data_IF_676928032781
#
_entry.id   IF_676928032781
#
_cell.length_a   1.000
_cell.length_b   1.000
_cell.length_c   1.000
_cell.angle_alpha   90.00
_cell.angle_beta   90.00
_cell.angle_gamma   90.00
#
_symmetry.space_group_name_H-M   'P 1'
#
loop_
_entity.id
_entity.type
_entity.pdbx_description
1 polymer ?
#
# COMPACT_ATOMS: atom_id res chain seq x y z
N UNK A 1 -4.62 -3.74 -9.46
CA UNK A 1 -5.88 -4.63 -8.64
C UNK A 1 -4.76 -4.98 -7.43
N UNK A 2 -5.55 -4.19 -6.17
CA UNK A 2 -5.40 -4.34 -4.71
C UNK A 2 -6.10 -5.25 -4.39
N UNK A 3 -5.53 -6.20 -3.51
CA UNK A 3 -6.23 -7.25 -2.79
C UNK A 3 -5.64 -7.64 -1.10
N UNK A 4 -6.50 -8.17 -0.25
CA UNK A 4 -6.00 -7.90 0.96
C UNK A 4 -6.08 -9.53 1.17
N UNK A 5 -5.21 -10.02 1.79
CA UNK A 5 -5.28 -11.71 2.26
C UNK A 5 -4.88 -12.06 3.86
N UNK A 6 -5.71 -12.59 4.31
CA UNK A 6 -5.86 -12.44 5.47
C UNK A 6 -5.19 -14.35 5.81
N UNK A 7 -4.24 -14.30 6.49
CA UNK A 7 -3.35 -15.14 6.23
C UNK A 7 -2.84 -15.32 7.99
N UNK A 8 -3.18 -16.91 8.07
CA UNK A 8 -2.44 -17.14 9.78
C UNK A 8 -1.06 -16.98 9.80
N UNK A 9 -1.15 -16.27 10.91
CA UNK A 9 0.42 -15.99 11.47
C UNK A 9 1.70 -17.06 11.36
N UNK A 10 1.14 -18.54 11.70
CA UNK A 10 1.90 -19.68 11.24
C UNK A 10 2.20 -19.54 9.57
N UNK A 11 1.51 -19.08 8.83
CA UNK A 11 2.12 -19.21 7.18
C UNK A 11 2.22 -17.63 6.43
N UNK A 12 2.09 -16.84 7.69
CA UNK A 12 2.49 -15.24 6.97
C UNK A 12 4.30 -15.14 6.56
N UNK A 13 4.77 -15.89 7.61
CA UNK A 13 6.39 -15.74 6.93
C UNK A 13 6.27 -16.31 5.80
N UNK A 14 5.83 -17.78 5.54
CA UNK A 14 6.22 -18.75 3.88
C UNK A 14 5.49 -18.21 2.93
N UNK A 15 3.73 -17.13 3.15
CA UNK A 15 3.35 -16.41 2.17
C UNK A 15 3.96 -14.97 1.88
N UNK A 16 4.47 -14.66 2.10
CA UNK A 16 5.30 -13.48 2.20
C UNK A 16 6.74 -13.96 1.32
N UNK A 17 7.54 -14.82 1.84
CA UNK A 17 8.53 -15.06 0.84
C UNK A 17 8.36 -15.17 -0.52
N UNK A 18 7.00 -16.21 -1.02
CA UNK A 18 6.35 -16.52 -1.70
C UNK A 18 5.98 -15.14 -2.99
N UNK A 19 5.42 -14.38 -2.47
CA UNK A 19 5.21 -13.03 -2.85
C UNK A 19 6.45 -12.52 -2.95
N UNK A 20 7.48 -12.23 -2.13
CA UNK A 20 8.70 -11.54 -2.72
C UNK A 20 9.52 -12.10 -3.84
N UNK A 21 9.15 -13.37 -3.84
CA UNK A 21 9.76 -14.03 -5.23
C UNK A 21 9.31 -13.94 -6.61
N UNK A 22 7.96 -13.23 -6.41
CA UNK A 22 6.95 -12.86 -7.69
C UNK A 22 7.85 -11.19 -8.23
N UNK A 23 8.52 -10.69 -8.88
CA UNK A 23 9.14 -9.72 -9.13
C UNK A 23 8.25 -8.23 -9.25
N UNK A 24 7.25 -8.44 -10.21
CA UNK A 24 5.81 -7.83 -10.48
C UNK A 24 5.10 -7.59 -9.22
N UNK A 25 5.08 -8.18 -8.19
CA UNK A 25 4.19 -8.03 -6.79
C UNK A 25 5.03 -7.32 -5.73
N UNK A 26 4.38 -5.73 -5.48
CA UNK A 26 4.25 -5.37 -4.68
C UNK A 26 4.32 -5.88 -3.08
N UNK A 27 4.80 -6.06 -2.08
CA UNK A 27 4.11 -6.48 -0.82
C UNK A 27 4.44 -5.38 -0.01
N UNK A 28 2.92 -5.16 0.65
CA UNK A 28 3.17 -3.78 2.47
C UNK A 28 2.48 -4.59 3.50
N UNK A 29 3.69 -4.97 4.63
CA UNK A 29 2.88 -5.63 5.53
C UNK A 29 1.80 -4.55 6.32
N UNK A 30 0.73 -4.70 6.57
CA UNK A 30 -0.04 -3.97 7.57
C UNK A 30 0.32 -3.75 8.72
N UNK A 31 0.53 -2.79 9.17
CA UNK A 31 0.83 -2.70 10.96
C UNK A 31 -0.39 -3.33 11.84
N UNK A 32 0.39 -4.00 12.72
CA UNK A 32 -0.15 -5.22 13.79
C UNK A 32 -1.01 -4.45 14.79
N UNK A 33 -2.31 -4.71 15.07
CA UNK A 33 -2.43 -4.43 16.70
C UNK A 33 -3.32 -3.26 16.23
N UNK A 34 -3.78 -2.48 15.25
CA UNK A 34 -4.57 -1.91 14.91
C UNK A 34 -5.93 -2.36 13.79
N UNK A 35 -6.87 -2.13 14.18
CA UNK A 35 -8.23 -2.47 13.54
C UNK A 35 -7.97 -2.69 11.77
N UNK A 36 -8.39 -3.69 10.95
CA UNK A 36 -8.18 -3.95 9.43
C UNK A 36 -8.23 -2.86 8.62
N UNK A 37 -9.31 -2.43 9.44
CA UNK A 37 -9.87 -1.02 8.76
C UNK A 37 -9.51 0.23 8.61
N UNK A 38 -8.66 0.61 10.01
CA UNK A 38 -7.53 1.24 10.41
C UNK A 38 -6.40 1.64 10.11
N UNK A 39 -5.90 0.03 10.03
CA UNK A 39 -4.57 -0.34 9.43
C UNK A 39 -4.46 0.21 7.99
N UNK A 40 -5.44 -0.23 7.27
CA UNK A 40 -5.38 0.24 5.84
C UNK A 40 -5.69 1.84 5.60
N UNK A 41 -6.36 2.30 6.28
CA UNK A 41 -6.52 3.65 6.34
C UNK A 41 -5.44 4.34 6.30
N UNK A 42 -4.17 4.07 7.54
CA UNK A 42 -3.07 4.71 7.72
C UNK A 42 -2.03 4.56 6.85
N UNK A 43 -2.20 3.09 5.85
CA UNK A 43 -1.01 2.91 5.20
C UNK A 43 -1.16 3.55 3.91
N UNK A 44 -2.62 3.87 3.42
CA UNK A 44 -2.93 4.68 2.17
C UNK A 44 -2.79 5.60 2.51
N UNK A 45 -3.06 6.95 3.92
CA UNK A 45 -2.75 7.90 3.74
C UNK A 45 -1.41 8.36 4.09
N UNK A 46 -0.22 7.52 4.87
CA UNK A 46 0.85 7.61 4.71
C UNK A 46 1.65 7.62 3.88
N UNK A 47 1.15 6.77 2.36
CA UNK A 47 1.55 6.71 1.25
C UNK A 47 1.13 7.73 0.22
N UNK A 48 -0.01 8.42 0.52
CA UNK A 48 -0.20 9.85 0.02
C UNK A 48 -0.02 11.08 0.19
N UNK A 49 0.92 10.76 1.50
CA UNK A 49 1.56 11.99 2.33
C UNK A 49 3.26 12.08 1.66
N UNK A 50 3.75 10.61 1.50
CA UNK A 50 4.74 10.49 0.50
C UNK A 50 4.84 10.65 -0.93
N UNK A 51 3.95 10.53 -1.61
CA UNK A 51 3.44 11.21 -2.44
C UNK A 51 4.02 12.83 -2.46
N UNK A 52 2.97 13.34 -1.92
CA UNK A 52 3.02 14.46 -2.09
C UNK A 52 4.26 15.11 -1.37
N UNK A 53 5.04 14.45 -1.00
CA UNK A 53 6.33 14.74 -0.79
C UNK A 53 7.45 14.50 -1.79
N UNK A 54 7.00 13.82 -2.59
CA UNK A 54 7.98 13.72 -3.68
C UNK A 54 7.29 14.53 -5.31
N UNK A 55 6.12 14.75 -5.17
CA UNK A 55 5.67 16.15 -5.82
C UNK A 55 6.53 17.27 -5.13
N UNK A 56 6.40 17.81 -4.12
CA UNK A 56 6.89 19.13 -3.42
C UNK A 56 8.82 18.55 -3.39
N UNK A 57 9.19 18.00 -3.47
CA UNK A 57 10.58 17.72 -3.80
C UNK A 57 10.58 17.44 -4.89
N UNK A 58 9.69 17.58 -6.19
CA UNK A 58 10.22 17.66 -7.89
C UNK A 58 10.35 16.11 -7.79
N UNK A 59 10.70 15.40 -7.43
CA UNK A 59 10.73 14.02 -7.59
C UNK A 59 9.70 13.33 -8.53
N UNK A 60 8.32 14.02 -8.54
CA UNK A 60 7.36 13.37 -9.01
C UNK A 60 6.44 14.65 -10.12
N UNK A 61 5.78 14.13 -10.73
CA UNK A 61 4.96 15.33 -11.56
C UNK A 61 3.35 15.37 -10.40
N UNK A 62 2.47 16.08 -10.06
CA UNK A 62 1.43 16.10 -9.34
C UNK A 62 0.03 15.55 -10.29
N UNK A 63 -0.28 14.82 -10.13
CA UNK A 63 -1.53 14.49 -10.80
C UNK A 63 -2.69 15.28 -10.77
N UNK A 64 -3.61 15.32 -11.54
CA UNK A 64 -4.76 16.26 -11.56
C UNK A 64 -5.88 15.44 -10.84
N UNK A 65 -6.56 16.25 -9.88
CA UNK A 65 -7.11 15.78 -9.10
C UNK A 65 -8.33 15.38 -9.56
N UNK A 66 -8.95 15.96 -10.53
CA UNK A 66 -10.15 15.33 -11.61
C UNK A 66 -9.92 13.74 -11.91
N UNK A 67 -8.07 13.56 -12.53
CA UNK A 67 -8.22 12.21 -12.69
C UNK A 67 -8.65 11.39 -11.75
N UNK A 68 -8.31 11.40 -10.51
CA UNK A 68 -8.26 10.94 -9.20
C UNK A 68 -9.68 10.15 -8.93
N UNK A 69 -10.51 11.36 -8.95
CA UNK A 69 -12.03 10.94 -9.11
C UNK A 69 -12.58 9.87 -9.83
N UNK A 70 -12.57 10.21 -10.83
CA UNK A 70 -12.52 8.59 -12.21
C UNK A 70 -12.09 7.59 -12.02
N UNK A 71 -11.04 7.53 -10.93
CA UNK A 71 -10.17 6.24 -11.29
C UNK A 71 -10.57 5.04 -9.79
N UNK A 72 -11.42 5.36 -8.91
CA UNK A 72 -12.67 5.29 -8.04
C UNK A 72 -13.52 3.76 -8.31
#
# INVERSE_FOLDING_TARGET
MKIVLDIPDSKATFMLELLRSLSFVKTKPLPVGISDEKALFIAEFSQAVDELNDVLSGKAQAANAYDLLDAL
#
